data_IF_590154663714
#
_entry.id   IF_590154663714
#
_cell.length_a   1.000
_cell.length_b   1.000
_cell.length_c   1.000
_cell.angle_alpha   90.00
_cell.angle_beta   90.00
_cell.angle_gamma   90.00
#
_symmetry.space_group_name_H-M   'P 1'
#
loop_
_entity.id
_entity.type
_entity.pdbx_description
1 polymer ?
#
# COMPACT_ATOMS: atom_id res chain seq x y z
N UNK A 1 -14.41 -12.84 -12.54
CA UNK A 1 -15.43 -13.24 -11.70
C UNK A 1 -15.80 -14.60 -11.99
N UNK A 2 -16.77 -14.92 -11.22
CA UNK A 2 -17.67 -16.78 -10.98
C UNK A 2 -18.58 -16.15 -10.58
N UNK A 3 -20.12 -16.88 -11.41
CA UNK A 3 -21.34 -17.19 -10.30
C UNK A 3 -21.68 -18.14 -9.40
N UNK A 4 -21.81 -17.95 -8.07
CA UNK A 4 -21.61 -19.03 -7.39
C UNK A 4 -22.96 -19.19 -6.90
N UNK A 5 -23.30 -20.89 -7.37
CA UNK A 5 -24.54 -21.12 -7.31
C UNK A 5 -25.39 -21.75 -6.08
N UNK A 6 -24.53 -21.41 -5.03
CA UNK A 6 -25.25 -21.56 -3.80
C UNK A 6 -25.89 -20.40 -3.10
N UNK A 7 -25.02 -19.19 -3.33
CA UNK A 7 -25.89 -18.20 -2.58
C UNK A 7 -26.33 -16.96 -3.70
N UNK A 8 -26.25 -17.81 -5.12
CA UNK A 8 -26.71 -16.82 -6.36
C UNK A 8 -26.32 -15.64 -6.42
N UNK A 9 -25.22 -15.10 -6.29
CA UNK A 9 -24.26 -14.02 -6.09
C UNK A 9 -22.69 -14.07 -7.14
N UNK A 10 -22.75 -13.33 -7.35
CA UNK A 10 -21.49 -12.84 -8.35
C UNK A 10 -19.76 -12.84 -7.32
N UNK A 11 -19.21 -13.49 -7.91
CA UNK A 11 -17.77 -13.48 -6.77
C UNK A 11 -16.13 -13.52 -7.47
N UNK A 12 -15.92 -12.79 -6.83
CA UNK A 12 -13.75 -12.77 -7.33
C UNK A 12 -13.42 -14.34 -6.86
N UNK A 13 -12.64 -15.10 -7.46
CA UNK A 13 -12.01 -16.19 -7.58
C UNK A 13 -10.74 -15.55 -7.98
N UNK A 14 -9.64 -15.66 -6.50
CA UNK A 14 -8.14 -15.15 -7.09
C UNK A 14 -7.27 -16.75 -6.85
N UNK A 15 -7.28 -17.18 -8.11
CA UNK A 15 -5.92 -18.40 -8.17
C UNK A 15 -4.54 -18.06 -8.14
N UNK A 16 -3.77 -18.65 -7.39
CA UNK A 16 -2.73 -18.61 -7.00
C UNK A 16 -1.67 -19.99 -6.63
N UNK A 17 -0.65 -19.95 -7.48
CA UNK A 17 0.12 -20.92 -7.44
C UNK A 17 1.33 -20.72 -6.87
N UNK A 18 1.70 -20.95 -5.50
CA UNK A 18 2.91 -20.34 -4.61
C UNK A 18 3.88 -20.97 -4.29
N UNK A 19 3.56 -22.67 -4.90
CA UNK A 19 4.44 -23.52 -4.05
C UNK A 19 6.09 -23.68 -4.57
N UNK A 20 6.35 -23.00 -5.91
CA UNK A 20 7.60 -23.20 -6.48
C UNK A 20 8.33 -22.20 -5.64
N UNK A 21 7.87 -20.85 -5.39
CA UNK A 21 8.51 -19.92 -4.45
C UNK A 21 8.45 -20.25 -2.78
N UNK A 22 9.23 -20.21 -1.97
CA UNK A 22 9.31 -19.55 -0.45
C UNK A 22 8.99 -18.50 -0.46
N UNK A 23 8.76 -17.16 -0.84
CA UNK A 23 8.31 -15.67 -0.78
C UNK A 23 6.77 -16.02 -0.77
N UNK A 24 6.76 -16.61 -2.06
CA UNK A 24 4.96 -16.36 -2.94
C UNK A 24 4.34 -17.26 -1.58
N UNK A 25 4.56 -18.80 -0.90
CA UNK A 25 4.30 -19.31 0.24
C UNK A 25 3.87 -18.23 1.63
N UNK A 26 4.73 -17.25 1.48
CA UNK A 26 5.10 -16.95 2.66
C UNK A 26 3.94 -15.61 2.88
N UNK A 27 4.09 -15.28 1.95
CA UNK A 27 3.15 -13.59 1.09
C UNK A 27 1.78 -14.38 1.28
N UNK A 28 1.20 -15.89 0.55
CA UNK A 28 0.08 -16.56 0.42
C UNK A 28 -0.78 -16.98 2.25
N UNK A 29 0.33 -17.33 2.61
CA UNK A 29 0.04 -17.92 3.90
C UNK A 29 -0.30 -16.85 5.32
N UNK A 30 0.24 -15.19 4.52
CA UNK A 30 0.11 -14.20 5.39
C UNK A 30 -1.54 -13.74 5.32
N UNK A 31 -1.59 -13.30 3.96
CA UNK A 31 -2.75 -13.21 3.62
C UNK A 31 -3.98 -13.99 3.70
N UNK A 32 -3.73 -14.77 3.69
CA UNK A 32 -4.78 -15.96 3.89
C UNK A 32 -5.19 -15.49 5.24
N UNK A 33 -4.31 -15.52 6.71
CA UNK A 33 -4.26 -15.51 7.79
C UNK A 33 -4.66 -14.25 8.17
N UNK A 34 -4.30 -13.44 7.89
CA UNK A 34 -5.02 -11.88 8.01
C UNK A 34 -6.24 -11.93 7.61
N UNK A 35 -6.89 -12.03 5.93
CA UNK A 35 -7.95 -11.78 5.80
C UNK A 35 -9.41 -12.80 6.78
N UNK A 36 -8.44 -14.38 7.07
CA UNK A 36 -9.77 -14.76 8.06
C UNK A 36 -10.22 -14.36 9.18
N UNK A 37 -9.29 -13.13 9.64
CA UNK A 37 -9.11 -12.96 10.93
C UNK A 37 -10.29 -11.78 10.79
N UNK A 38 -9.74 -10.47 9.76
CA UNK A 38 -10.54 -9.51 9.68
C UNK A 38 -11.97 -9.50 9.70
N UNK A 39 -12.54 -9.05 9.97
CA UNK A 39 -14.06 -8.11 9.51
C UNK A 39 -14.39 -7.20 9.72
N UNK A 40 -14.38 -6.23 8.88
CA UNK A 40 -14.56 -4.60 8.26
C UNK A 40 -14.60 -4.56 6.76
N UNK A 41 -15.77 -3.62 7.12
CA UNK A 41 -16.30 -3.28 5.46
C UNK A 41 -15.46 -2.36 4.28
N UNK A 42 -14.79 -2.25 5.32
CA UNK A 42 -13.23 -0.80 4.30
C UNK A 42 -12.24 -2.14 3.82
N UNK A 43 -12.38 -3.80 4.23
CA UNK A 43 -11.01 -4.28 4.13
C UNK A 43 -11.99 -6.05 3.25
N UNK A 44 -11.58 -6.04 2.35
CA UNK A 44 -12.19 -7.15 1.67
C UNK A 44 -11.93 -8.56 2.07
N UNK A 45 -12.98 -9.56 2.24
CA UNK A 45 -12.80 -10.72 2.88
C UNK A 45 -12.35 -11.91 2.25
N UNK A 46 -12.47 -12.84 3.08
CA UNK A 46 -12.10 -14.30 2.17
C UNK A 46 -13.40 -15.34 3.18
N UNK A 47 -14.31 -15.04 1.66
CA UNK A 47 -15.59 -15.79 1.98
C UNK A 47 -15.47 -17.35 1.48
N UNK A 48 -14.82 -17.75 0.72
CA UNK A 48 -13.85 -19.47 0.95
C UNK A 48 -12.89 -19.93 0.35
N UNK A 49 -12.14 -20.91 0.57
CA UNK A 49 -10.49 -21.45 -0.17
C UNK A 49 -10.95 -22.78 -0.71
N UNK A 50 -10.91 -22.58 -1.87
CA UNK A 50 -10.71 -23.88 -2.57
C UNK A 50 -9.44 -24.51 -2.84
N UNK A 51 -9.45 -25.96 -2.75
CA UNK A 51 -8.03 -26.72 -2.88
C UNK A 51 -8.34 -28.13 -3.02
N UNK A 52 -7.32 -28.77 -3.75
CA UNK A 52 -7.26 -29.97 -3.88
C UNK A 52 -7.40 -30.29 -2.11
N UNK A 53 -8.20 -32.32 -2.24
CA UNK A 53 -8.33 -32.93 -1.13
C UNK A 53 -7.00 -33.36 -0.33
N UNK A 54 -6.01 -33.49 -1.00
CA UNK A 54 -4.52 -33.93 -0.43
C UNK A 54 -3.47 -32.76 -0.71
N UNK A 55 -2.63 -32.89 -0.18
CA UNK A 55 -1.12 -31.71 -0.41
C UNK A 55 -0.33 -32.23 -1.35
N UNK A 56 -0.46 -33.27 -1.47
CA UNK A 56 0.24 -33.67 -3.25
C UNK A 56 -0.38 -33.31 -4.12
N UNK A 57 -1.60 -33.33 -4.42
CA UNK A 57 -2.16 -32.96 -5.76
C UNK A 57 -2.37 -31.29 -5.04
N UNK A 58 -2.26 -30.43 -4.19
CA UNK A 58 -1.93 -28.98 -4.47
C UNK A 58 -1.27 -28.50 -4.52
N UNK A 59 -1.68 -28.44 -6.40
CA UNK A 59 -0.96 -27.27 -6.98
C UNK A 59 -0.71 -25.54 -7.42
N UNK A 60 -2.66 -25.71 -6.46
CA UNK A 60 -3.18 -24.19 -6.60
C UNK A 60 -3.98 -24.25 -5.23
N UNK A 61 -3.86 -22.78 -5.28
CA UNK A 61 -5.19 -22.04 -3.76
C UNK A 61 -5.98 -21.36 -4.66
N UNK A 62 -7.28 -21.50 -4.48
CA UNK A 62 -8.58 -20.37 -5.30
C UNK A 62 -9.14 -19.86 -3.65
N UNK A 63 -8.86 -18.37 -3.78
CA UNK A 63 -9.87 -17.26 -2.43
C UNK A 63 -10.84 -16.86 -2.78
N UNK A 64 -11.78 -16.79 -2.85
CA UNK A 64 -12.81 -16.68 -3.07
C UNK A 64 -13.11 -15.55 -2.15
N UNK A 65 -13.40 -14.42 -2.93
CA UNK A 65 -14.14 -12.69 -2.15
C UNK A 65 -15.42 -12.18 -3.27
N UNK A 66 -15.53 -10.97 -2.24
CA UNK A 66 -16.74 -10.09 -2.90
C UNK A 66 -15.70 -9.86 -4.11
N UNK A 67 -17.05 -9.56 -5.06
CA UNK A 67 -17.04 -9.02 -6.33
C UNK A 67 -16.66 -7.46 -6.31
N UNK A 68 -15.49 -6.94 -6.77
CA UNK A 68 -15.44 -5.47 -7.15
C UNK A 68 -15.39 -5.08 -8.35
N UNK A 69 -15.95 -3.84 -8.82
CA UNK A 69 -15.92 -3.96 -10.28
C UNK A 69 -14.92 -3.12 -10.82
N UNK A 70 -14.16 -2.09 -10.10
CA UNK A 70 -12.61 -1.72 -10.17
C UNK A 70 -11.55 -1.39 -9.50
N UNK A 71 -10.81 -1.10 -9.32
CA UNK A 71 -9.81 -0.48 -7.84
C UNK A 71 -9.57 1.07 -8.40
N UNK A 72 -9.35 1.72 -7.80
CA UNK A 72 -8.57 3.79 -7.55
C UNK A 72 -7.72 3.90 -8.92
N UNK A 73 -6.92 2.73 -9.19
CA UNK A 73 -5.65 3.01 -10.34
C UNK A 73 -6.41 3.26 -11.27
N UNK A 74 -7.50 2.22 -12.16
CA UNK A 74 -8.39 1.95 -13.02
C UNK A 74 -8.86 3.20 -13.25
N UNK A 75 -9.67 3.82 -12.07
CA UNK A 75 -10.84 5.04 -11.72
C UNK A 75 -10.01 5.91 -12.12
N UNK A 76 -8.10 6.16 -11.47
CA UNK A 76 -7.88 7.82 -11.91
C UNK A 76 -6.96 7.75 -13.01
N UNK A 77 -7.26 6.97 -14.31
CA UNK A 77 -6.83 6.79 -15.65
C UNK A 77 -8.14 7.24 -16.41
N UNK A 78 -9.34 7.04 -15.93
CA UNK A 78 -10.37 8.21 -16.58
C UNK A 78 -11.31 9.12 -16.48
N UNK A 79 -11.33 8.96 -15.01
CA UNK A 79 -11.98 9.89 -14.45
C UNK A 79 -11.27 10.97 -13.37
N UNK A 80 -11.13 12.50 -13.13
CA UNK A 80 -11.81 13.37 -12.50
C UNK A 80 -12.46 13.74 -11.14
N UNK A 81 -11.83 12.99 -10.07
CA UNK A 81 -12.59 12.94 -8.75
C UNK A 81 -13.25 13.98 -8.81
N UNK A 82 -14.44 14.66 -8.02
CA UNK A 82 -15.18 15.51 -7.29
C UNK A 82 -14.15 15.95 -6.39
N UNK A 83 -14.30 16.83 -5.49
CA UNK A 83 -14.26 17.03 -3.69
C UNK A 83 -14.52 15.51 -3.00
N UNK A 84 -16.31 15.50 -3.57
CA UNK A 84 -16.70 14.69 -2.37
C UNK A 84 -16.41 13.58 -2.80
N UNK A 85 -15.92 12.97 -3.52
CA UNK A 85 -15.06 11.57 -4.04
C UNK A 85 -14.21 11.69 -3.09
N UNK A 86 -13.13 12.22 -3.38
CA UNK A 86 -11.97 12.49 -3.32
C UNK A 86 -11.68 12.23 -1.33
N UNK A 87 -13.07 13.11 -0.57
CA UNK A 87 -13.13 13.25 1.04
C UNK A 87 -13.68 11.34 1.02
N UNK A 88 -14.45 11.19 0.80
CA UNK A 88 -15.51 10.03 0.54
C UNK A 88 -14.60 8.27 0.93
N UNK A 89 -13.63 8.52 -0.59
CA UNK A 89 -12.57 7.54 -0.66
C UNK A 89 -11.31 7.62 0.61
N UNK A 90 -10.76 9.07 1.03
CA UNK A 90 -9.98 8.49 1.92
C UNK A 90 -10.35 8.59 3.19
N UNK A 91 -12.02 9.21 3.81
CA UNK A 91 -12.30 8.69 4.85
C UNK A 91 -12.24 6.89 4.88
N UNK A 92 -12.59 6.43 4.11
CA UNK A 92 -13.12 5.21 3.33
C UNK A 92 -11.40 3.86 3.65
N UNK A 93 -10.90 4.51 3.13
CA UNK A 93 -9.51 4.24 3.39
C UNK A 93 -8.69 4.60 4.67
N UNK A 94 -9.04 5.19 5.46
CA UNK A 94 -8.27 5.88 6.66
C UNK A 94 -9.75 5.07 7.64
N UNK A 95 -10.51 4.61 7.65
CA UNK A 95 -11.55 3.77 8.53
C UNK A 95 -11.02 2.50 8.15
N UNK A 96 -10.78 1.73 6.86
CA UNK A 96 -9.88 0.09 6.60
C UNK A 96 -8.91 0.49 7.65
N UNK A 97 -8.41 1.58 7.64
CA UNK A 97 -6.18 1.70 7.82
C UNK A 97 -6.36 1.63 9.48
N UNK A 98 -7.23 2.38 10.26
CA UNK A 98 -7.44 2.41 11.70
C UNK A 98 -8.11 0.95 12.08
N UNK A 99 -8.98 -0.04 11.47
CA UNK A 99 -9.07 -1.18 11.90
C UNK A 99 -7.70 -2.07 11.85
N UNK A 100 -7.11 -1.83 10.24
CA UNK A 100 -5.81 -3.03 10.25
C UNK A 100 -5.00 -2.30 11.45
N UNK A 101 -4.19 -0.58 11.74
CA UNK A 101 -3.51 -0.71 12.54
C UNK A 101 -3.97 -1.24 14.39
N UNK A 102 -5.08 -1.65 14.26
CA UNK A 102 -5.30 -1.26 15.60
C UNK A 102 -5.33 -3.02 16.20
N UNK A 103 -5.50 -3.66 14.86
CA UNK A 103 -4.85 -4.72 15.20
C UNK A 103 -3.21 -5.43 15.33
N UNK A 104 -2.46 -4.06 15.69
CA UNK A 104 -1.29 -4.07 15.10
C UNK A 104 -0.69 -4.69 13.85
N UNK A 105 -1.63 -4.37 12.96
CA UNK A 105 -1.05 -4.89 11.62
C UNK A 105 -0.22 -3.72 10.61
N UNK A 106 0.79 -3.74 9.92
CA UNK A 106 0.89 -2.82 8.83
C UNK A 106 0.39 -3.50 7.65
N UNK A 107 0.00 -2.63 6.65
CA UNK A 107 -0.41 -2.86 5.30
C UNK A 107 1.07 -3.35 4.37
N UNK A 108 1.64 -2.10 4.20
CA UNK A 108 3.24 -2.33 3.40
C UNK A 108 2.74 -2.14 2.29
N UNK A 109 2.44 -2.09 1.42
CA UNK A 109 2.19 -1.83 0.28
C UNK A 109 0.72 -0.87 -0.42
N UNK A 110 0.61 -0.19 0.58
CA UNK A 110 -1.02 0.81 -0.14
C UNK A 110 -0.21 1.30 -1.18
N UNK A 111 -1.49 1.55 -2.60
CA UNK A 111 -1.58 2.14 -3.58
C UNK A 111 -3.04 2.01 -4.15
N UNK A 112 -3.24 2.59 -5.51
CA UNK A 112 -4.53 2.73 -5.77
C UNK A 112 -5.28 1.20 -6.32
N UNK A 113 -3.96 0.54 -7.26
CA UNK A 113 -4.29 -0.36 -7.17
C UNK A 113 -4.23 -1.29 -6.23
N UNK A 114 -4.95 -1.64 -5.05
CA UNK A 114 -5.16 -1.80 -3.82
C UNK A 114 -6.30 -1.69 -2.90
N UNK A 115 -6.87 -0.67 -3.88
CA UNK A 115 -7.99 -0.18 -3.41
C UNK A 115 -8.96 -0.69 -4.39
N UNK A 116 -10.14 -1.18 -3.94
CA UNK A 116 -11.17 -2.07 -4.51
C UNK A 116 -12.28 -1.17 -4.87
N UNK A 117 -13.02 -0.98 -5.96
CA UNK A 117 -13.94 0.04 -5.66
C UNK A 117 -15.25 -0.64 -6.39
N UNK A 118 -16.70 -0.16 -6.00
CA UNK A 118 -17.89 -0.75 -6.64
C UNK A 118 -18.66 0.33 -7.19
N UNK A 119 -19.87 0.37 -7.38
CA UNK A 119 -20.21 0.78 -8.33
C UNK A 119 -20.84 2.00 -7.68
N UNK A 120 -21.56 1.77 -6.21
CA UNK A 120 -21.86 2.67 -5.44
C UNK A 120 -20.76 3.28 -4.33
N UNK A 121 -19.34 3.15 -5.08
CA UNK A 121 -18.47 3.68 -4.52
C UNK A 121 -18.03 3.21 -2.91
N UNK A 122 -18.50 2.06 -2.39
CA UNK A 122 -17.66 1.41 -1.71
C UNK A 122 -16.11 0.96 -2.05
N UNK A 123 -15.71 1.06 -0.66
CA UNK A 123 -14.02 1.25 -1.07
C UNK A 123 -13.42 -0.31 -0.30
N UNK A 124 -12.64 -1.54 -0.73
CA UNK A 124 -12.50 -2.45 -0.53
C UNK A 124 -11.06 -1.83 -0.03
N UNK A 125 -9.72 -2.60 0.81
CA UNK A 125 -8.29 -2.53 1.19
C UNK A 125 -8.45 -3.96 0.24
N UNK A 126 -7.28 -4.47 -0.44
CA UNK A 126 -6.74 -5.38 -0.29
C UNK A 126 -5.36 -5.77 -0.96
N UNK A 127 -4.92 -6.91 -0.96
CA UNK A 127 -3.65 -7.53 -1.08
C UNK A 127 -2.58 -7.49 0.31
N UNK A 128 -2.75 -8.64 0.82
CA UNK A 128 -1.92 -8.12 2.53
C UNK A 128 -0.90 -9.74 2.35
N UNK A 129 -0.39 -9.87 1.27
CA UNK A 129 1.15 -10.46 0.84
C UNK A 129 2.06 -9.82 1.20
N UNK A 130 2.27 -8.41 1.60
CA UNK A 130 3.70 -8.00 2.17
C UNK A 130 3.30 -7.58 3.68
N UNK A 131 1.49 -8.00 4.08
CA UNK A 131 1.32 -7.40 5.54
C UNK A 131 2.42 -7.54 6.93
N UNK A 132 2.71 -6.91 7.79
CA UNK A 132 2.99 -7.63 8.86
C UNK A 132 2.76 -7.31 10.40
N UNK A 133 2.76 -8.19 11.18
CA UNK A 133 2.56 -7.24 12.66
C UNK A 133 3.79 -6.10 12.87
N UNK A 134 3.50 -5.28 13.20
CA UNK A 134 4.25 -4.13 13.55
C UNK A 134 4.91 -4.85 15.00
N UNK A 135 6.48 -4.53 14.35
CA UNK A 135 7.52 -4.83 15.52
C UNK A 135 8.76 -3.80 15.66
N UNK A 136 8.59 -2.69 16.35
CA UNK A 136 9.57 -1.95 16.22
C UNK A 136 10.69 -2.48 17.04
N UNK A 137 10.98 -3.17 17.41
CA UNK A 137 12.73 -3.72 18.21
C UNK A 137 13.05 -4.61 17.10
N UNK A 138 12.57 -5.44 16.44
CA UNK A 138 13.19 -6.45 15.89
C UNK A 138 13.25 -6.59 14.18
N UNK A 139 12.88 -5.41 13.68
CA UNK A 139 13.03 -5.29 12.02
C UNK A 139 14.70 -4.86 11.61
N UNK A 140 14.87 -6.29 11.59
CA UNK A 140 16.36 -6.19 10.62
C UNK A 140 16.21 -5.85 9.06
N UNK A 141 15.63 -5.12 8.74
CA UNK A 141 16.43 -5.48 7.18
C UNK A 141 17.76 -4.58 7.36
N UNK A 142 18.49 -5.19 6.65
CA UNK A 142 19.91 -4.60 5.68
C UNK A 142 20.17 -3.80 4.71
N UNK A 143 20.87 -3.31 4.53
CA UNK A 143 21.37 -2.15 3.47
C UNK A 143 20.31 -2.73 1.88
N UNK A 144 19.58 -2.56 1.27
CA UNK A 144 19.75 -2.62 -0.17
C UNK A 144 18.92 -3.89 -0.19
N UNK A 145 17.90 -4.22 0.25
CA UNK A 145 17.02 -5.74 -0.03
C UNK A 145 16.22 -5.22 -1.52
N UNK A 146 16.15 -5.23 -2.71
CA UNK A 146 16.00 -4.88 -4.23
C UNK A 146 14.53 -5.43 -3.87
N UNK A 147 13.11 -4.64 -3.03
CA UNK A 147 12.30 -4.77 -3.53
C UNK A 147 11.51 -4.57 -4.73
N UNK A 148 11.42 -5.25 -5.33
CA UNK A 148 10.59 -5.54 -6.99
C UNK A 148 9.21 -5.17 -7.41
N UNK A 149 8.82 -4.19 -6.51
CA UNK A 149 7.23 -3.23 -6.34
C UNK A 149 7.36 -2.18 -6.97
N UNK A 150 6.31 -1.69 -6.95
CA UNK A 150 6.14 0.10 -7.09
C UNK A 150 6.71 1.08 -5.94
N UNK A 151 7.20 1.85 -6.13
CA UNK A 151 8.53 2.51 -5.04
C UNK A 151 7.58 3.41 -4.53
N UNK A 152 6.31 3.90 -5.90
CA UNK A 152 6.28 5.43 -5.74
C UNK A 152 5.64 5.90 -4.10
N UNK A 153 4.78 5.11 -3.42
CA UNK A 153 4.30 4.88 -2.53
C UNK A 153 5.02 5.03 -1.32
N UNK A 154 6.54 4.68 -1.20
CA UNK A 154 7.35 4.21 0.35
C UNK A 154 7.67 5.40 0.60
N UNK A 155 7.11 5.41 1.79
CA UNK A 155 7.84 6.21 2.58
C UNK A 155 9.78 6.23 2.78
N UNK A 156 9.68 7.81 2.79
CA UNK A 156 11.30 7.94 3.09
C UNK A 156 12.68 7.34 3.92
N UNK A 157 11.84 6.87 4.92
CA UNK A 157 12.51 6.48 6.00
C UNK A 157 13.02 4.55 5.61
N UNK A 158 11.98 4.11 4.90
CA UNK A 158 12.28 2.84 4.11
C UNK A 158 13.07 2.93 3.08
N UNK A 159 13.15 4.19 2.79
CA UNK A 159 14.49 4.18 1.86
C UNK A 159 15.88 4.75 2.53
N UNK A 160 15.98 5.37 3.66
CA UNK A 160 17.16 5.21 4.52
C UNK A 160 17.19 4.27 5.30
N UNK A 161 16.38 3.44 5.25
CA UNK A 161 17.29 2.12 6.39
C UNK A 161 16.36 2.62 7.49
N UNK A 162 16.03 3.09 8.16
CA UNK A 162 15.46 3.97 9.73
C UNK A 162 14.95 2.24 10.32
N UNK A 163 15.61 1.80 11.51
CA UNK A 163 14.77 0.51 12.07
C UNK A 163 13.50 1.14 12.66
N UNK A 164 12.61 0.04 12.82
CA UNK A 164 11.50 0.64 12.86
C UNK A 164 10.35 0.62 12.27
N UNK A 165 9.88 0.16 11.12
CA UNK A 165 8.62 -0.08 10.44
C UNK A 165 7.65 0.23 11.43
N UNK A 166 6.98 1.35 11.46
CA UNK A 166 5.66 1.55 12.24
C UNK A 166 4.63 2.04 11.43
N UNK A 167 3.73 2.28 11.69
CA UNK A 167 1.87 2.25 11.25
C UNK A 167 2.23 3.98 10.47
N UNK A 168 3.43 4.27 10.55
CA UNK A 168 3.61 5.68 9.87
C UNK A 168 4.00 5.38 8.12
N UNK A 169 4.20 4.34 7.90
CA UNK A 169 4.75 4.12 6.88
C UNK A 169 3.37 3.71 5.72
N UNK A 170 2.68 3.22 6.60
CA UNK A 170 1.12 3.35 5.37
C UNK A 170 0.40 4.49 5.26
N UNK A 171 0.41 5.36 6.60
CA UNK A 171 0.03 7.22 6.19
C UNK A 171 0.73 7.64 5.34
N UNK A 172 1.85 7.05 5.40
CA UNK A 172 2.72 8.18 3.84
C UNK A 172 2.58 7.86 2.42
N UNK A 173 1.57 6.46 2.23
CA UNK A 173 1.68 5.72 1.45
C UNK A 173 -0.33 6.21 1.36
N UNK A 174 -0.61 6.77 2.08
CA UNK A 174 -2.30 7.58 2.10
C UNK A 174 -2.23 8.83 1.64
N UNK A 175 -1.23 9.48 2.14
CA UNK A 175 -1.06 10.74 1.48
C UNK A 175 -0.30 10.58 0.21
N UNK A 176 0.76 9.50 -0.41
CA UNK A 176 0.61 9.82 -1.99
C UNK A 176 -0.38 9.35 -2.92
N UNK A 177 -1.77 8.48 -2.25
CA UNK A 177 -2.76 8.77 -2.78
C UNK A 177 -3.79 9.84 -3.00
N UNK A 178 -3.90 10.36 -1.83
CA UNK A 178 -4.46 11.65 -1.58
C UNK A 178 -3.82 12.24 -2.74
N UNK A 179 -2.70 12.56 -3.25
CA UNK A 179 -1.95 13.70 -3.88
C UNK A 179 -2.47 12.90 -5.44
N UNK A 180 -2.37 11.51 -5.68
CA UNK A 180 -2.98 10.98 -7.25
C UNK A 180 -4.52 11.04 -6.86
N UNK A 181 -4.73 11.34 -5.93
CA UNK A 181 -6.87 11.75 -6.47
C UNK A 181 -7.06 13.34 -6.66
N UNK A 182 -6.15 13.87 -6.34
CA UNK A 182 -6.15 15.39 -6.32
C UNK A 182 -5.35 15.80 -7.79
N UNK A 183 -4.69 14.82 -8.43
CA UNK A 183 -3.92 15.66 -10.09
C UNK A 183 -3.73 14.35 -10.58
N UNK A 184 -4.67 13.30 -10.61
CA UNK A 184 -4.76 11.70 -11.43
C UNK A 184 -2.91 11.22 -11.62
N UNK A 185 -2.14 12.07 -11.04
CA UNK A 185 -0.90 11.75 -11.28
C UNK A 185 0.22 11.66 -10.17
N UNK A 186 0.82 10.38 -10.23
CA UNK A 186 1.44 9.87 -9.03
C UNK A 186 2.62 11.03 -8.50
N UNK A 187 2.31 11.36 -7.09
CA UNK A 187 3.49 12.42 -6.73
C UNK A 187 4.89 12.20 -6.89
N UNK A 188 5.07 11.13 -6.57
CA UNK A 188 6.44 10.65 -6.76
C UNK A 188 6.95 9.76 -7.16
N UNK A 189 6.96 9.91 -8.70
CA UNK A 189 6.86 8.89 -9.65
C UNK A 189 8.75 8.24 -9.80
N UNK A 190 9.21 7.84 -8.76
CA UNK A 190 10.90 7.40 -8.67
C UNK A 190 11.23 5.90 -9.85
N UNK A 191 12.07 6.55 -10.79
CA UNK A 191 12.11 5.33 -11.28
C UNK A 191 13.51 4.19 -10.73
N UNK A 192 14.30 4.84 -10.05
CA UNK A 192 15.24 3.70 -9.21
C UNK A 192 14.79 4.25 -7.63
N UNK A 193 15.59 3.74 -6.62
CA UNK A 193 16.18 3.92 -5.00
C UNK A 193 16.42 5.36 -5.26
N UNK A 194 17.00 5.76 -5.96
CA UNK A 194 17.60 6.99 -5.19
C UNK A 194 16.74 8.50 -5.80
N UNK A 195 16.19 7.77 -6.96
CA UNK A 195 15.70 8.57 -7.94
C UNK A 195 13.95 9.25 -7.61
N UNK A 196 13.70 8.03 -6.09
CA UNK A 196 12.59 8.11 -5.78
C UNK A 196 12.64 9.44 -4.35
N UNK A 197 14.06 9.40 -4.09
CA UNK A 197 13.99 9.92 -2.76
C UNK A 197 14.06 11.13 -3.18
N UNK A 198 15.07 11.32 -4.76
CA UNK A 198 14.87 12.97 -4.74
C UNK A 198 13.93 13.40 -5.56
N UNK A 199 12.90 12.40 -5.67
CA UNK A 199 11.37 13.24 -5.89
C UNK A 199 11.14 13.64 -4.42
N UNK A 200 10.78 12.81 -3.81
CA UNK A 200 10.32 13.36 -2.25
C UNK A 200 11.15 14.46 -1.77
N UNK A 201 12.48 15.14 -1.93
CA UNK A 201 13.07 16.17 -1.40
C UNK A 201 12.96 17.07 -2.35
N UNK A 202 12.73 16.81 -3.67
CA UNK A 202 12.24 18.00 -4.71
C UNK A 202 11.34 18.68 -4.56
N UNK A 203 9.97 18.33 -3.70
CA UNK A 203 8.86 18.29 -2.51
C UNK A 203 8.89 18.56 -1.69
N UNK A 204 9.47 17.89 -0.71
CA UNK A 204 9.87 18.61 0.83
C UNK A 204 10.95 19.46 1.24
N UNK A 205 11.36 19.17 0.79
CA UNK A 205 12.71 20.10 0.58
C UNK A 205 14.14 19.10 1.38
N UNK A 206 14.88 20.27 1.35
CA UNK A 206 16.68 19.33 2.28
C UNK A 206 15.87 18.68 3.70
N UNK A 207 15.89 17.67 4.49
CA UNK A 207 15.88 16.98 5.76
C UNK A 207 15.87 18.43 6.74
N UNK A 208 15.26 18.43 7.90
CA UNK A 208 16.24 19.14 8.51
C UNK A 208 17.18 18.94 9.58
N UNK A 209 18.15 19.65 10.13
CA UNK A 209 19.02 18.89 11.05
C UNK A 209 18.89 18.01 12.34
N UNK A 210 17.53 18.55 12.43
CA UNK A 210 16.43 16.97 13.88
C UNK A 210 16.45 15.75 12.65
N UNK A 211 16.01 16.04 11.63
CA UNK A 211 15.20 14.99 11.04
C UNK A 211 16.91 13.94 10.16
N UNK A 212 17.88 14.94 9.92
CA UNK A 212 19.24 14.34 10.17
C UNK A 212 19.82 12.98 10.68
N UNK A 213 19.65 14.04 12.46
CA UNK A 213 19.99 13.39 13.34
C UNK A 213 19.38 11.82 13.54
N UNK A 214 18.18 12.02 13.14
CA UNK A 214 17.50 10.61 13.31
C UNK A 214 17.79 9.32 12.59
N UNK A 215 18.62 9.78 11.22
CA UNK A 215 19.11 8.94 10.25
C UNK A 215 20.33 8.13 10.82
N UNK A 216 20.09 7.43 11.74
CA UNK A 216 21.02 6.44 12.43
C UNK A 216 22.35 5.82 11.02
N UNK A 217 22.05 5.26 9.79
CA UNK A 217 22.76 5.14 8.61
C UNK A 217 23.77 5.95 8.28
N UNK A 218 24.72 5.83 8.29
CA UNK A 218 25.85 6.87 8.25
C UNK A 218 25.95 7.09 6.80
N UNK A 219 25.71 6.24 5.86
CA UNK A 219 25.97 6.37 3.91
C UNK A 219 24.30 6.82 3.95
N UNK A 220 23.34 6.66 4.25
CA UNK A 220 22.07 7.59 4.27
C UNK A 220 22.06 8.81 4.51
N UNK A 221 22.70 9.07 5.40
CA UNK A 221 23.19 10.55 6.05
C UNK A 221 23.47 11.22 5.52
N UNK A 222 24.92 10.71 4.92
CA UNK A 222 26.05 11.12 4.05
C UNK A 222 25.52 11.57 2.54
N UNK A 223 24.90 11.03 2.15
CA UNK A 223 24.60 10.92 1.08
C UNK A 223 23.23 12.01 1.02
N UNK A 224 22.50 12.55 1.85
CA UNK A 224 21.48 13.64 2.21
C UNK A 224 22.55 15.15 1.92
N UNK A 225 23.46 15.17 3.00
CA UNK A 225 24.62 15.88 3.42
C UNK A 225 24.99 16.55 1.45
N UNK A 226 24.88 15.14 0.83
CA UNK A 226 26.11 15.56 -0.08
C UNK A 226 25.27 16.71 -1.23
N UNK A 227 23.48 16.23 -1.15
CA UNK A 227 22.48 16.73 -2.15
C UNK A 227 22.92 18.19 -2.02
N UNK A 228 22.24 19.12 -3.03
CA UNK A 228 22.29 20.45 -3.06
C UNK A 228 20.55 20.97 -2.37
N UNK A 229 21.10 22.44 -1.16
CA UNK A 229 19.91 22.57 -0.69
C UNK A 229 18.68 22.49 -1.60
N UNK A 230 17.82 22.60 -1.02
CA UNK A 230 16.04 22.22 -2.34
C UNK A 230 15.00 23.14 -1.30
N UNK A 231 14.26 24.07 -1.48
CA UNK A 231 13.16 24.33 -0.41
C UNK A 231 11.95 23.88 -0.73
N UNK A 232 11.61 23.65 -0.09
CA UNK A 232 9.75 23.12 0.19
C UNK A 232 9.42 23.86 -0.97
N UNK A 233 8.44 22.95 -1.97
CA UNK A 233 7.59 23.55 -2.42
C UNK A 233 6.18 23.22 -1.94
N UNK A 234 4.88 24.54 -1.71
CA UNK A 234 3.95 24.69 -1.32
C UNK A 234 2.68 23.91 -1.63
N UNK A 235 2.01 22.76 -1.17
CA UNK A 235 1.33 22.12 -1.39
C UNK A 235 -0.02 22.99 -2.57
N UNK A 236 -0.42 24.25 -2.29
CA UNK A 236 -0.93 25.03 -2.62
C UNK A 236 -0.47 25.28 -4.37
N UNK A 237 0.73 25.30 -4.74
CA UNK A 237 1.39 25.41 -5.53
C UNK A 237 1.17 23.89 -6.82
N UNK A 238 1.20 23.11 -5.97
CA UNK A 238 0.92 21.35 -6.25
C UNK A 238 -0.79 21.27 -6.69
N UNK A 239 -1.86 21.60 -6.28
CA UNK A 239 -2.98 21.39 -6.32
C UNK A 239 -3.83 22.82 -5.97
N UNK A 240 -3.43 23.61 -6.96
CA UNK A 240 -4.23 25.29 -6.83
C UNK A 240 -5.79 25.16 -7.25
N UNK A 241 -6.58 23.60 -7.24
CA UNK A 241 -7.88 23.78 -7.01
C UNK A 241 -8.43 22.75 -6.08
N UNK A 242 -6.93 22.32 -5.16
CA UNK A 242 -7.42 21.52 -3.98
C UNK A 242 -8.38 22.88 -2.70
N UNK A 243 -9.22 22.13 -2.95
CA UNK A 243 -10.11 22.62 -1.10
C UNK A 243 -9.43 22.69 0.05
N UNK A 244 -9.26 24.34 0.62
CA UNK A 244 -8.75 24.54 1.71
C UNK A 244 -9.36 24.57 3.31
#
# INVERSE_FOLDING_TARGET
>A
SAYDNLNKVRVAIKKISPFEHQTYCQRTLREIKILLRFRHENIIGINDIIRAPTIEQMKDVYIVQDLMETDLYKLLKTQHLSNDHICYFLYQILRGLKYIHSANVLHRDLKPSNLLLNTTCDLKICDFGLARVADPDHDHTGFLTEYVATRWYRAPEIMLNSKGYTKSIDIWSVGCILAEMLSNRPIFPGKHYLDQLNHILGILGSPSQEDLNCIINLKARNYLLSLPHKNKVPWNRLFPNADS
#
